data_IF_299992644000
#
_entry.id   IF_299992644000
#
_cell.length_a   1.000
_cell.length_b   1.000
_cell.length_c   1.000
_cell.angle_alpha   90.00
_cell.angle_beta   90.00
_cell.angle_gamma   90.00
#
_symmetry.space_group_name_H-M   'P 1'
#
loop_
_entity.id
_entity.type
_entity.pdbx_description
1 polymer ?
#
# COMPACT_ATOMS: atom_id res chain seq x y z
N UNK A 1 -9.40 -5.07 4.45
CA UNK A 1 -8.54 -5.96 3.15
C UNK A 1 -7.24 -6.37 3.77
N UNK A 2 -6.49 -5.32 4.35
CA UNK A 2 -4.86 -6.01 4.62
C UNK A 2 -4.70 -7.11 5.77
N UNK A 3 -5.88 -6.99 6.96
CA UNK A 3 -6.13 -8.28 7.72
C UNK A 3 -6.66 -9.48 6.94
N UNK A 4 -6.79 -9.72 6.15
CA UNK A 4 -7.57 -11.11 5.33
C UNK A 4 -6.21 -11.48 4.62
N UNK A 5 -5.15 -11.06 3.61
CA UNK A 5 -4.09 -11.37 3.59
C UNK A 5 -3.14 -11.75 4.99
N UNK A 6 -3.51 -10.97 5.64
CA UNK A 6 -2.57 -11.73 7.00
C UNK A 6 -3.03 -12.60 7.73
N UNK A 7 -4.19 -13.33 7.70
CA UNK A 7 -4.97 -14.38 8.37
C UNK A 7 -5.43 -15.28 7.46
N UNK A 8 -4.86 -15.26 6.09
CA UNK A 8 -5.33 -16.72 5.47
C UNK A 8 -3.79 -17.02 4.36
N UNK A 9 -3.87 -18.41 5.19
CA UNK A 9 -3.35 -19.11 4.86
C UNK A 9 -2.62 -19.35 2.97
N UNK A 10 -3.26 -19.19 1.94
CA UNK A 10 -3.25 -18.86 0.78
C UNK A 10 -1.88 -17.72 0.07
N UNK A 11 -1.71 -16.64 1.40
CA UNK A 11 -0.76 -15.81 0.96
C UNK A 11 0.31 -15.44 1.75
N UNK A 12 0.31 -16.59 2.40
CA UNK A 12 1.11 -16.82 3.28
C UNK A 12 2.92 -17.27 2.12
N UNK A 13 2.87 -17.76 1.17
CA UNK A 13 3.64 -16.95 0.43
C UNK A 13 4.49 -16.27 0.30
N UNK A 14 3.74 -15.39 0.16
CA UNK A 14 4.34 -13.98 -0.31
C UNK A 14 5.15 -13.67 0.52
N UNK A 15 6.14 -13.23 -0.04
CA UNK A 15 7.25 -11.84 0.97
C UNK A 15 6.56 -10.83 1.53
N UNK A 16 6.09 -9.91 0.77
CA UNK A 16 4.90 -9.05 1.34
C UNK A 16 4.07 -9.14 2.51
N UNK A 17 3.28 -10.27 2.64
CA UNK A 17 2.70 -11.20 3.72
C UNK A 17 3.78 -11.30 4.97
N UNK A 18 5.09 -12.05 4.75
CA UNK A 18 5.60 -12.43 5.93
C UNK A 18 5.90 -11.25 6.49
N UNK A 19 6.50 -10.23 5.81
CA UNK A 19 7.43 -8.79 5.86
C UNK A 19 6.29 -7.94 6.41
N UNK A 20 5.05 -8.09 6.64
CA UNK A 20 3.88 -7.25 7.03
C UNK A 20 3.48 -5.80 6.47
N UNK A 21 4.26 -5.89 5.07
CA UNK A 21 4.33 -5.17 4.18
C UNK A 21 2.88 -4.89 3.08
N UNK A 22 1.84 -5.12 3.92
CA UNK A 22 0.59 -5.23 2.98
C UNK A 22 -0.02 -3.62 3.54
N UNK A 23 -0.77 -3.03 2.53
CA UNK A 23 -1.20 -1.42 3.25
C UNK A 23 -2.65 -1.76 2.04
N UNK A 24 -3.70 -1.05 3.19
CA UNK A 24 -5.12 -0.88 2.29
C UNK A 24 -4.36 0.99 1.86
N UNK A 25 -4.95 0.96 0.98
CA UNK A 25 -4.39 2.62 -0.11
C UNK A 25 -5.91 3.05 0.29
N UNK A 26 -5.52 4.70 1.10
CA UNK A 26 -7.08 6.00 1.37
C UNK A 26 -7.30 5.86 0.17
N UNK A 27 -8.83 5.41 0.17
CA UNK A 27 -10.05 5.53 -1.24
C UNK A 27 -9.81 7.02 -1.76
N UNK A 28 -9.72 8.52 -0.67
CA UNK A 28 -9.38 9.89 -0.86
C UNK A 28 -8.20 9.69 -1.75
N UNK A 29 -7.28 9.36 -2.33
CA UNK A 29 -6.59 9.43 -2.75
C UNK A 29 -6.37 8.75 -4.11
N UNK A 30 -6.85 7.42 -4.46
CA UNK A 30 -6.73 5.74 -4.99
C UNK A 30 -8.11 6.02 -5.75
N UNK A 31 -8.76 6.90 -6.08
CA UNK A 31 -9.73 6.88 -7.22
C UNK A 31 -9.77 6.20 -8.33
N UNK A 32 -10.95 5.74 -9.39
CA UNK A 32 -10.67 4.85 -10.50
C UNK A 32 -9.44 6.00 -11.31
N UNK A 33 -9.89 7.28 -11.11
CA UNK A 33 -9.38 7.94 -12.28
C UNK A 33 -8.42 8.85 -11.74
N UNK A 34 -7.07 8.99 -12.30
CA UNK A 34 -6.27 10.06 -11.38
C UNK A 34 -6.87 11.75 -11.24
N UNK A 35 -6.64 12.12 -10.22
CA UNK A 35 -7.25 13.72 -9.90
C UNK A 35 -5.95 15.00 -9.81
N UNK A 36 -6.91 15.61 -9.26
CA UNK A 36 -5.74 16.74 -9.01
C UNK A 36 -5.06 16.18 -8.00
N UNK A 37 -5.29 15.57 -7.27
CA UNK A 37 -4.50 14.53 -6.03
C UNK A 37 -3.52 14.22 -6.59
N UNK A 38 -3.13 13.52 -7.56
CA UNK A 38 -2.35 12.49 -8.08
C UNK A 38 -0.90 12.24 -7.36
N UNK A 39 -0.38 13.80 -7.29
CA UNK A 39 0.88 14.09 -6.92
C UNK A 39 1.08 13.29 -5.46
N UNK A 40 -0.18 13.65 -4.62
CA UNK A 40 -0.22 13.51 -3.70
C UNK A 40 -0.55 11.58 -2.71
N UNK A 41 -1.17 10.98 -4.11
CA UNK A 41 -1.44 9.38 -4.07
C UNK A 41 0.10 9.17 -4.46
N UNK A 42 1.11 9.65 -5.73
CA UNK A 42 2.17 8.80 -5.57
C UNK A 42 3.54 9.58 -4.23
N UNK A 43 3.38 10.60 -3.69
CA UNK A 43 4.02 10.63 -2.53
C UNK A 43 3.33 9.80 -1.40
N UNK A 44 2.61 9.33 -1.41
CA UNK A 44 1.90 8.20 -0.30
C UNK A 44 2.42 7.04 -0.46
N UNK A 45 2.49 6.47 -2.34
CA UNK A 45 3.09 5.45 -2.15
C UNK A 45 4.66 5.36 -2.50
N UNK A 46 5.23 6.28 -2.45
CA UNK A 46 6.96 6.23 -2.31
C UNK A 46 7.17 6.21 -1.05
N UNK A 47 6.32 6.56 -0.38
CA UNK A 47 6.87 6.55 1.42
C UNK A 47 6.58 5.32 2.18
N UNK A 48 5.58 4.75 1.55
CA UNK A 48 5.58 3.17 1.62
C UNK A 48 6.55 1.91 1.01
N UNK A 49 7.03 2.38 -0.04
CA UNK A 49 7.99 1.52 -0.88
C UNK A 49 9.40 2.22 -0.04
N UNK A 50 9.90 3.24 -0.12
CA UNK A 50 11.27 3.35 0.47
C UNK A 50 11.24 4.52 1.90
N UNK A 51 10.76 3.16 3.41
CA UNK A 51 10.95 3.70 4.19
C UNK A 51 12.08 4.48 4.71
N UNK A 52 12.33 5.53 5.29
CA UNK A 52 13.44 5.98 5.88
C UNK A 52 14.11 7.01 5.17
N UNK A 53 13.86 7.19 3.59
CA UNK A 53 14.16 8.26 2.81
C UNK A 53 13.14 9.67 2.98
N UNK A 54 13.51 10.58 3.55
CA UNK A 54 13.29 11.61 3.46
C UNK A 54 12.67 12.55 1.91
N UNK A 55 11.34 12.11 1.29
CA UNK A 55 11.32 12.68 -0.20
C UNK A 55 9.72 13.66 -0.47
#
# INVERSE_FOLDING_TARGET
MADEFRNNPAWNVLSAVKAGRVYTLPENLFLLNPGLGYPKSVAYMARLVYPGIDI
#
